data_IF_663436967952
#
_entry.id   IF_663436967952
#
_cell.length_a   1.000
_cell.length_b   1.000
_cell.length_c   1.000
_cell.angle_alpha   90.00
_cell.angle_beta   90.00
_cell.angle_gamma   90.00
#
_symmetry.space_group_name_H-M   'P 1'
#
loop_
_entity.id
_entity.type
_entity.pdbx_description
1 polymer ?
#
# COMPACT_ATOMS: atom_id res chain seq x y z
N UNK A 1 -15.39 11.02 4.46
CA UNK A 1 -14.61 10.01 3.84
C UNK A 1 -15.51 8.76 3.06
N UNK A 2 -16.62 8.67 3.83
CA UNK A 2 -17.31 7.21 2.80
C UNK A 2 -17.74 8.09 1.11
N UNK A 3 -17.50 9.51 0.68
CA UNK A 3 -18.22 10.15 -0.35
C UNK A 3 -16.38 10.23 -0.98
N UNK A 4 -15.84 10.08 -0.32
CA UNK A 4 -13.94 10.14 -1.45
C UNK A 4 -13.76 8.67 -1.75
N UNK A 5 -14.41 7.68 -0.80
CA UNK A 5 -13.85 6.34 -1.50
C UNK A 5 -14.82 5.68 -2.64
N UNK A 6 -15.90 6.18 -2.07
CA UNK A 6 -17.03 6.07 -3.68
C UNK A 6 -16.68 6.57 -4.95
N UNK A 7 -16.02 7.67 -4.73
CA UNK A 7 -15.35 8.16 -6.34
C UNK A 7 -15.41 6.90 -7.08
N UNK A 8 -15.97 7.77 -8.28
CA UNK A 8 -15.21 6.74 -9.37
C UNK A 8 -14.09 7.07 -9.91
N UNK A 9 -13.65 5.86 -10.84
CA UNK A 9 -11.80 6.06 -10.99
C UNK A 9 -11.85 7.39 -11.76
N UNK A 10 -12.69 8.08 -12.75
CA UNK A 10 -12.39 9.26 -13.40
C UNK A 10 -12.80 10.35 -12.45
N UNK A 11 -13.67 10.62 -11.01
CA UNK A 11 -13.52 11.34 -10.55
C UNK A 11 -12.40 11.68 -9.41
N UNK A 12 -11.42 10.34 -9.34
CA UNK A 12 -10.47 10.11 -8.31
C UNK A 12 -9.43 10.77 -9.53
N UNK A 13 -8.96 10.27 -10.79
CA UNK A 13 -8.11 11.16 -11.48
C UNK A 13 -8.55 12.53 -11.62
N UNK A 14 -9.61 13.04 -11.57
CA UNK A 14 -10.26 14.68 -11.39
C UNK A 14 -9.51 15.33 -10.12
N UNK A 15 -9.58 14.92 -9.71
CA UNK A 15 -8.87 15.47 -7.79
C UNK A 15 -7.59 15.35 -8.16
N UNK A 16 -6.50 14.20 -8.53
CA UNK A 16 -5.01 14.72 -8.74
C UNK A 16 -4.73 15.70 -9.76
N UNK A 17 -5.42 15.45 -10.86
CA UNK A 17 -5.27 16.72 -11.72
C UNK A 17 -5.61 17.78 -11.77
N UNK A 18 -5.92 18.31 -11.18
CA UNK A 18 -6.01 19.71 -10.71
C UNK A 18 -5.95 20.50 -10.69
N UNK A 19 -4.43 20.33 -10.63
CA UNK A 19 -3.36 21.71 -10.28
C UNK A 19 -2.39 21.24 -11.19
N UNK A 20 -2.45 20.19 -12.63
CA UNK A 20 -1.47 19.70 -13.62
C UNK A 20 -2.23 21.28 -14.25
N UNK A 21 -0.83 21.78 -15.13
CA UNK A 21 -1.06 22.39 -16.13
C UNK A 21 -2.04 21.84 -17.69
N UNK A 22 -2.90 22.70 -18.06
CA UNK A 22 -3.65 22.81 -18.89
C UNK A 22 -4.12 21.50 -19.57
N UNK A 23 -3.29 21.08 -20.59
CA UNK A 23 -2.38 20.21 -21.30
C UNK A 23 -2.44 18.83 -20.59
N UNK A 24 -1.58 18.75 -19.60
CA UNK A 24 -1.37 17.77 -18.67
C UNK A 24 -2.64 17.41 -18.32
N UNK A 25 -3.50 18.11 -17.58
CA UNK A 25 -4.98 17.89 -16.88
C UNK A 25 -5.43 17.25 -17.88
N UNK A 26 -5.68 17.92 -19.59
CA UNK A 26 -6.37 17.45 -20.50
C UNK A 26 -6.17 15.72 -20.67
N UNK A 27 -4.83 15.61 -21.02
CA UNK A 27 -5.01 14.04 -21.33
C UNK A 27 -4.78 13.41 -20.10
N UNK A 28 -4.80 13.81 -18.92
CA UNK A 28 -5.05 12.76 -17.65
C UNK A 28 -6.65 12.27 -17.94
N UNK A 29 -7.10 13.34 -18.17
CA UNK A 29 -8.50 13.29 -17.99
C UNK A 29 -9.27 12.34 -19.23
N UNK A 30 -8.42 12.53 -20.26
CA UNK A 30 -9.06 12.04 -21.70
C UNK A 30 -8.73 10.68 -21.27
N UNK A 31 -7.31 10.15 -20.80
CA UNK A 31 -6.95 8.92 -20.42
C UNK A 31 -7.82 8.08 -19.84
N UNK A 32 -8.43 9.12 -18.31
CA UNK A 32 -9.38 8.30 -17.75
C UNK A 32 -10.65 8.10 -18.35
N UNK A 33 -11.47 8.96 -19.69
CA UNK A 33 -12.51 8.78 -20.00
C UNK A 33 -12.41 7.38 -20.86
N UNK A 34 -11.28 7.25 -21.12
CA UNK A 34 -11.32 6.32 -22.70
C UNK A 34 -11.07 4.81 -21.48
N UNK A 35 -10.50 4.79 -20.39
CA UNK A 35 -10.41 3.75 -19.66
C UNK A 35 -11.32 3.47 -18.82
N UNK A 36 -12.05 4.30 -18.13
CA UNK A 36 -13.73 4.11 -17.32
C UNK A 36 -13.90 2.74 -17.32
N UNK A 37 -15.17 2.21 -18.59
CA UNK A 37 -15.32 1.03 -18.48
C UNK A 37 -14.57 -0.11 -18.03
N UNK A 38 -13.74 -0.01 -18.33
CA UNK A 38 -12.44 -1.37 -18.36
C UNK A 38 -12.29 -1.40 -16.88
N UNK A 39 -11.69 -0.23 -16.22
CA UNK A 39 -11.30 -0.37 -14.69
C UNK A 39 -12.54 -0.90 -14.06
N UNK A 40 -13.95 0.09 -14.47
CA UNK A 40 -15.05 -0.40 -13.64
C UNK A 40 -15.54 -2.10 -14.23
N UNK A 41 -15.12 -2.12 -14.82
CA UNK A 41 -15.41 -4.26 -15.37
C UNK A 41 -14.56 -4.50 -14.61
N UNK A 42 -13.04 -4.82 -13.95
CA UNK A 42 -11.95 -5.20 -14.14
C UNK A 42 -12.48 -4.94 -12.48
N UNK A 43 -12.83 -3.92 -11.36
CA UNK A 43 -13.05 -3.57 -10.06
C UNK A 43 -14.53 -4.29 -9.93
N UNK A 44 -15.23 -4.94 -10.82
CA UNK A 44 -16.11 -5.79 -10.78
C UNK A 44 -15.79 -7.37 -10.45
N UNK A 45 -14.77 -7.68 -11.29
CA UNK A 45 -14.27 -9.07 -11.40
C UNK A 45 -14.13 -10.03 -10.38
N UNK A 46 -14.01 -10.88 -10.56
CA UNK A 46 -13.59 -12.20 -9.74
C UNK A 46 -12.25 -11.56 -9.30
N UNK A 47 -11.42 -11.65 -9.84
CA UNK A 47 -10.07 -10.99 -9.11
C UNK A 47 -10.04 -10.01 -8.29
N UNK A 48 -10.72 -9.16 -8.40
CA UNK A 48 -10.94 -8.21 -7.73
C UNK A 48 -11.93 -8.42 -6.59
N UNK A 49 -13.08 -8.40 -6.93
CA UNK A 49 -13.86 -8.49 -5.72
C UNK A 49 -13.36 -8.89 -4.42
N UNK A 50 -12.48 -10.25 -4.28
CA UNK A 50 -11.84 -10.29 -2.68
C UNK A 50 -11.56 -9.32 -2.33
N UNK A 51 -10.84 -8.09 -3.21
CA UNK A 51 -10.04 -6.61 -2.62
C UNK A 51 -11.22 -5.92 -1.75
N UNK A 52 -12.33 -5.91 -2.71
CA UNK A 52 -13.70 -4.61 -2.17
C UNK A 52 -13.92 -5.43 -0.72
N UNK A 53 -13.83 -6.23 -0.03
CA UNK A 53 -14.11 -6.94 0.83
C UNK A 53 -12.47 -7.20 1.79
N UNK A 54 -11.71 -7.38 2.03
CA UNK A 54 -10.12 -6.61 2.84
C UNK A 54 -10.32 -5.63 2.77
N UNK A 55 -9.65 -4.84 4.12
CA UNK A 55 -9.58 -3.78 4.50
C UNK A 55 -7.94 -3.71 4.20
N UNK A 56 -7.53 -2.47 3.42
CA UNK A 56 -6.18 -1.86 3.25
C UNK A 56 -5.13 -2.21 3.92
N UNK A 57 -5.49 -1.85 5.78
CA UNK A 57 -4.70 -2.04 6.30
C UNK A 57 -5.27 -3.50 7.50
N UNK A 58 -5.55 -4.58 6.72
CA UNK A 58 -5.97 -5.79 7.77
C UNK A 58 -6.62 -4.82 8.96
N UNK A 59 -5.84 -5.21 10.36
CA UNK A 59 -5.78 -5.50 11.06
C UNK A 59 -5.33 -3.95 12.16
N UNK A 60 -4.83 -2.78 11.21
CA UNK A 60 -4.79 -2.01 11.87
C UNK A 60 -5.36 -0.91 12.28
N UNK A 61 -6.77 -0.84 11.80
CA UNK A 61 -7.48 0.48 12.29
C UNK A 61 -7.89 0.38 14.04
N UNK A 62 -7.42 -0.60 14.69
CA UNK A 62 -7.56 -0.94 16.06
C UNK A 62 -6.55 -0.10 16.73
N UNK A 63 -5.18 0.51 16.25
CA UNK A 63 -4.10 1.39 16.95
C UNK A 63 -4.60 2.61 17.17
N UNK A 64 -5.45 3.48 16.21
CA UNK A 64 -5.22 5.30 16.42
C UNK A 64 -6.03 5.61 16.78
N UNK A 65 -7.28 4.77 17.52
CA UNK A 65 -8.18 6.06 18.20
C UNK A 65 -8.12 6.58 19.38
N UNK A 66 -6.65 5.86 20.47
CA UNK A 66 -6.33 6.45 21.59
C UNK A 66 -5.95 7.72 21.66
N UNK A 67 -5.20 8.45 21.05
CA UNK A 67 -4.56 9.62 21.00
C UNK A 67 -5.41 11.11 20.99
N UNK A 68 -5.90 10.75 19.97
CA UNK A 68 -7.43 12.04 19.67
C UNK A 68 -8.77 12.19 21.06
N UNK A 69 -7.83 12.75 21.63
CA UNK A 69 -8.77 13.23 23.13
C UNK A 69 -10.13 14.06 22.76
N UNK A 70 -11.05 13.05 23.05
CA UNK A 70 -12.36 13.56 23.23
C UNK A 70 -13.94 13.31 22.05
N UNK A 71 -13.71 12.82 21.17
CA UNK A 71 -14.60 12.27 20.91
C UNK A 71 -14.16 10.52 19.90
N UNK A 72 -14.89 10.38 20.66
CA UNK A 72 -14.68 8.28 20.56
C UNK A 72 -16.32 8.17 18.92
N UNK A 73 -15.92 8.14 18.09
CA UNK A 73 -16.13 8.03 17.08
C UNK A 73 -16.48 6.44 17.28
N UNK A 74 -17.74 5.95 17.46
CA UNK A 74 -17.57 4.63 17.97
C UNK A 74 -17.25 3.78 16.34
N UNK A 75 -16.69 2.30 16.69
CA UNK A 75 -16.45 1.39 15.30
C UNK A 75 -17.30 1.29 14.66
N UNK A 76 -17.88 2.36 13.33
CA UNK A 76 -19.01 2.15 12.68
C UNK A 76 -18.87 0.44 12.10
N UNK A 77 -20.11 -0.34 12.33
CA UNK A 77 -19.94 -1.25 12.12
C UNK A 77 -19.88 -1.90 10.62
N UNK A 78 -19.90 -0.78 10.17
CA UNK A 78 -19.14 -0.54 8.52
C UNK A 78 -17.59 -0.07 8.49
N UNK A 79 -16.86 -1.16 7.71
CA UNK A 79 -15.56 -0.63 7.50
C UNK A 79 -15.72 0.85 6.79
N UNK A 80 -14.94 1.56 7.52
CA UNK A 80 -14.43 2.46 6.80
C UNK A 80 -14.47 1.89 5.31
N UNK A 81 -15.32 2.39 4.04
CA UNK A 81 -15.13 2.22 2.93
C UNK A 81 -13.93 2.17 2.00
N UNK A 82 -12.73 2.45 2.50
CA UNK A 82 -11.50 2.17 1.92
C UNK A 82 -11.19 0.82 2.03
N UNK A 83 -11.38 0.13 1.12
CA UNK A 83 -10.62 -1.65 0.76
C UNK A 83 -9.42 -1.53 0.09
N UNK A 84 -8.74 -2.52 -0.41
CA UNK A 84 -7.83 -2.78 -0.57
C UNK A 84 -8.18 -2.20 -2.57
N UNK A 85 -8.98 -2.69 -2.97
CA UNK A 85 -10.31 -2.31 -4.48
C UNK A 85 -10.04 -1.09 -4.57
N UNK A 86 -10.19 -0.13 -3.59
CA UNK A 86 -9.93 1.24 -3.03
C UNK A 86 -8.78 1.97 -3.43
N UNK A 87 -7.66 1.38 -2.38
CA UNK A 87 -6.67 1.88 -3.02
C UNK A 87 -6.13 1.29 -4.79
N UNK A 88 -6.62 0.14 -4.95
CA UNK A 88 -5.58 0.19 -6.26
C UNK A 88 -6.14 1.06 -7.16
N UNK A 89 -7.80 1.49 -7.06
CA UNK A 89 -7.84 2.68 -7.88
C UNK A 89 -7.51 4.18 -7.59
N UNK A 90 -6.88 4.16 -6.42
CA UNK A 90 -6.45 5.10 -6.22
C UNK A 90 -4.58 5.35 -7.06
N UNK A 91 -4.78 4.18 -6.76
CA UNK A 91 -2.89 3.64 -7.37
C UNK A 91 -3.04 4.08 -9.15
N UNK A 92 -4.09 3.15 -9.68
CA UNK A 92 -4.13 3.70 -10.76
C UNK A 92 -4.98 4.67 -11.37
N UNK A 93 -5.43 6.01 -10.60
CA UNK A 93 -5.64 6.82 -10.86
C UNK A 93 -3.98 8.07 -10.67
N UNK A 94 -3.57 7.93 -10.03
CA UNK A 94 -2.04 8.56 -9.41
C UNK A 94 -1.27 8.34 -10.77
N UNK A 95 -1.15 6.49 -11.43
CA UNK A 95 -0.41 6.55 -12.43
C UNK A 95 -0.96 7.12 -13.63
N UNK A 96 -1.91 7.07 -14.15
CA UNK A 96 -2.67 7.49 -15.30
C UNK A 96 -1.95 9.86 -14.70
N UNK A 97 -2.56 10.12 -14.17
CA UNK A 97 -1.89 11.60 -13.36
C UNK A 97 -0.36 11.73 -13.98
N UNK A 98 0.29 11.39 -12.94
CA UNK A 98 1.71 10.46 -13.35
C UNK A 98 2.01 10.85 -14.87
N UNK A 99 1.50 9.68 -15.72
CA UNK A 99 1.78 9.41 -17.36
C UNK A 99 1.54 10.48 -17.74
N UNK A 100 0.99 11.05 -17.45
CA UNK A 100 0.31 12.67 -18.44
C UNK A 100 1.32 13.59 -18.09
N UNK A 101 1.90 14.10 -16.69
CA UNK A 101 2.35 15.11 -16.09
C UNK A 101 3.97 14.50 -17.44
N UNK A 102 4.14 13.71 -17.22
CA UNK A 102 5.13 12.96 -17.76
C UNK A 102 5.58 12.67 -19.55
N UNK A 103 4.41 13.26 -20.46
CA UNK A 103 4.08 12.46 -21.76
C UNK A 103 4.48 11.09 -21.81
N UNK A 104 4.10 10.43 -21.01
CA UNK A 104 4.72 9.15 -21.79
C UNK A 104 3.39 8.28 -22.83
N UNK A 105 3.92 7.65 -23.46
CA UNK A 105 2.99 7.50 -24.80
C UNK A 105 2.00 6.29 -24.38
N UNK A 106 0.90 6.37 -24.98
CA UNK A 106 -0.49 5.95 -24.69
C UNK A 106 0.13 4.56 -24.21
N UNK A 107 0.28 3.47 -24.87
CA UNK A 107 0.53 1.98 -24.65
C UNK A 107 1.24 1.51 -23.45
N UNK A 108 2.34 2.93 -23.02
CA UNK A 108 2.78 2.83 -21.45
C UNK A 108 1.84 3.21 -20.60
N UNK A 109 1.24 4.28 -20.42
CA UNK A 109 -0.04 4.65 -19.60
C UNK A 109 -1.21 3.39 -19.26
N UNK A 110 -1.53 3.15 -20.30
CA UNK A 110 -2.23 1.99 -20.43
C UNK A 110 -2.07 0.64 -19.33
N UNK A 111 -0.78 0.39 -19.92
CA UNK A 111 -0.04 -0.82 -19.20
C UNK A 111 0.33 -0.17 -17.72
N UNK A 112 0.61 0.82 -17.28
CA UNK A 112 1.07 1.52 -15.89
C UNK A 112 -0.37 1.60 -15.14
N UNK A 113 -1.26 2.01 -15.80
CA UNK A 113 -2.69 2.45 -15.22
C UNK A 113 -3.26 1.19 -14.86
N UNK A 114 -3.39 -0.66 -15.69
CA UNK A 114 -3.60 -1.82 -15.46
C UNK A 114 -2.65 -2.28 -14.00
N UNK A 115 -1.57 -2.01 -14.48
CA UNK A 115 -0.69 -2.84 -13.60
C UNK A 115 -1.12 -1.82 -12.13
N UNK A 116 -1.13 -0.90 -11.89
CA UNK A 116 -1.76 0.00 -11.21
C UNK A 116 -2.72 -0.52 -10.06
N UNK A 117 -3.92 -0.72 -11.15
CA UNK A 117 -5.38 -1.03 -10.51
C UNK A 117 -5.04 -2.66 -10.25
N UNK A 118 -3.89 -3.54 -10.71
CA UNK A 118 -3.72 -5.10 -10.74
C UNK A 118 -3.23 -5.72 -9.59
N UNK A 119 -1.64 -4.83 -8.88
CA UNK A 119 -0.61 -5.07 -8.55
C UNK A 119 -1.37 -6.10 -6.82
N UNK A 120 -2.46 -5.38 -6.68
CA UNK A 120 -2.70 -6.29 -5.12
C UNK A 120 -3.15 -7.72 -5.43
N UNK A 121 -3.42 -7.38 -6.29
CA UNK A 121 -4.88 -8.85 -6.56
C UNK A 121 -4.32 -10.24 -6.16
N UNK A 122 -2.93 -10.32 -5.38
CA UNK A 122 -2.31 -11.20 -4.87
C UNK A 122 -2.42 -11.30 -3.72
N UNK A 123 -3.30 -9.96 -2.73
CA UNK A 123 -3.14 -10.15 -1.46
C UNK A 123 -4.37 -11.19 -0.89
N UNK A 124 -3.80 -11.47 0.43
CA UNK A 124 -4.73 -12.37 1.23
C UNK A 124 -5.58 -11.44 2.27
N UNK A 125 -6.81 -11.71 2.80
CA UNK A 125 -7.40 -11.60 3.70
C UNK A 125 -6.22 -11.00 5.15
N UNK A 126 -6.82 -10.61 6.03
CA UNK A 126 -5.76 -9.38 6.76
C UNK A 126 -4.46 -8.69 6.36
N UNK A 127 -4.24 -8.99 5.24
CA UNK A 127 -2.91 -7.96 4.56
C UNK A 127 -1.65 -8.77 5.02
N UNK A 128 -0.82 -8.09 4.75
CA UNK A 128 0.46 -8.51 5.21
C UNK A 128 0.18 -9.29 6.60
N UNK A 129 -0.34 -9.47 7.61
CA UNK A 129 -0.20 -9.63 8.69
C UNK A 129 -0.73 -11.22 8.85
N UNK A 130 -1.40 -11.85 7.96
CA UNK A 130 -1.73 -13.28 7.40
C UNK A 130 -0.39 -13.72 6.55
N UNK A 131 0.17 -12.83 5.47
CA UNK A 131 0.73 -13.16 4.72
C UNK A 131 2.09 -13.48 5.17
N UNK A 132 2.62 -12.97 6.30
CA UNK A 132 3.52 -13.13 7.54
C UNK A 132 3.21 -14.33 7.98
N UNK A 133 1.82 -14.93 8.14
CA UNK A 133 1.56 -15.58 9.26
C UNK A 133 1.48 -17.07 8.12
N UNK A 134 0.96 -17.01 6.78
CA UNK A 134 1.10 -17.80 6.04
C UNK A 134 2.68 -18.75 6.12
N UNK A 135 4.02 -17.57 5.77
CA UNK A 135 5.32 -17.78 5.68
C UNK A 135 5.33 -19.27 6.91
N UNK A 136 4.85 -19.30 7.94
CA UNK A 136 4.99 -20.12 8.59
C UNK A 136 4.69 -21.21 8.40
N UNK A 137 3.79 -21.37 7.52
CA UNK A 137 2.87 -22.89 7.09
C UNK A 137 3.81 -23.37 5.26
N UNK A 138 3.98 -22.15 4.90
CA UNK A 138 4.89 -21.91 3.41
C UNK A 138 5.85 -20.91 3.72
N UNK A 139 7.18 -21.37 3.43
CA UNK A 139 8.26 -19.86 3.50
C UNK A 139 7.89 -19.25 2.24
N UNK A 140 7.57 -19.97 1.06
CA UNK A 140 7.87 -19.58 -0.39
C UNK A 140 6.47 -18.90 -0.43
N UNK A 141 5.70 -18.38 0.33
CA UNK A 141 4.47 -18.41 0.18
C UNK A 141 5.11 -15.94 -0.42
N UNK A 142 4.36 -15.78 -1.53
CA UNK A 142 4.26 -14.26 -1.82
C UNK A 142 3.38 -13.88 -2.73
N UNK A 143 2.27 -12.99 -2.28
CA UNK A 143 1.35 -12.43 -2.65
C UNK A 143 1.37 -11.89 -4.08
N UNK A 144 2.72 -11.21 -4.22
CA UNK A 144 3.18 -10.91 -5.71
C UNK A 144 2.60 -12.59 -6.36
N UNK A 145 3.23 -13.46 -6.75
CA UNK A 145 3.53 -14.57 -6.89
C UNK A 145 1.86 -15.26 -7.25
N UNK A 146 1.31 -15.40 -6.23
CA UNK A 146 -0.12 -15.55 -6.53
C UNK A 146 -0.81 -14.82 -7.01
N UNK A 147 -0.70 -13.24 -7.36
CA UNK A 147 -1.62 -12.05 -7.93
C UNK A 147 -1.55 -12.63 -8.99
N UNK A 148 0.04 -12.85 -9.57
CA UNK A 148 0.39 -12.84 -11.32
C UNK A 148 -0.40 -14.60 -11.11
N UNK A 149 -0.38 -15.34 -10.67
CA UNK A 149 -1.21 -16.68 -10.90
C UNK A 149 -2.88 -15.89 -10.81
N UNK A 150 -3.46 -15.62 -10.22
CA UNK A 150 -4.88 -15.04 -10.47
C UNK A 150 -4.91 -14.34 -11.80
N UNK A 151 -3.97 -13.59 -12.06
CA UNK A 151 -4.36 -12.77 -13.22
C UNK A 151 -4.12 -13.38 -14.67
N UNK A 152 -3.47 -14.47 -14.84
CA UNK A 152 -3.43 -15.42 -15.54
C UNK A 152 -4.49 -16.41 -15.67
N UNK A 153 -5.10 -16.52 -14.59
CA UNK A 153 -6.46 -17.48 -14.45
C UNK A 153 -7.92 -16.88 -14.78
N UNK A 154 -7.59 -15.11 -15.02
CA UNK A 154 -8.74 -14.91 -15.02
C UNK A 154 -9.59 -14.31 -16.81
N UNK A 155 -10.39 -14.85 -17.15
CA UNK A 155 -11.10 -14.23 -18.45
C UNK A 155 -11.27 -13.10 -18.85
N UNK A 156 -11.35 -12.43 -17.65
CA UNK A 156 -11.75 -10.99 -17.73
C UNK A 156 -10.30 -10.10 -18.18
N UNK A 157 -9.60 -10.60 -17.06
CA UNK A 157 -7.94 -9.49 -17.25
C UNK A 157 -7.39 -9.65 -18.47
N UNK A 158 -7.62 -11.39 -19.25
CA UNK A 158 -6.49 -11.85 -20.28
C UNK A 158 -7.45 -10.65 -21.33
N UNK A 159 -8.71 -10.63 -22.01
CA UNK A 159 -9.18 -10.22 -22.73
C UNK A 159 -9.34 -8.77 -22.33
N UNK A 160 -9.40 -7.85 -21.38
CA UNK A 160 -8.96 -6.48 -21.44
C UNK A 160 -7.57 -6.28 -21.60
N UNK A 161 -6.75 -6.99 -21.10
CA UNK A 161 -5.06 -6.91 -21.86
C UNK A 161 -4.67 -6.76 -23.40
N UNK A 162 -5.35 -8.24 -24.08
CA UNK A 162 -5.50 -8.51 -25.42
C UNK A 162 -6.37 -7.35 -25.83
N UNK A 163 -6.77 -6.75 -25.54
CA UNK A 163 -7.59 -5.34 -26.50
C UNK A 163 -6.89 -4.30 -26.58
N UNK A 164 -6.09 -3.85 -25.62
CA UNK A 164 -4.95 -3.18 -25.44
C UNK A 164 -3.54 -3.57 -25.90
N UNK A 165 -3.42 -4.92 -26.71
CA UNK A 165 -2.30 -5.32 -26.78
C UNK A 165 -1.15 -5.20 -25.68
N UNK A 166 -1.54 -5.60 -24.24
CA UNK A 166 -0.72 -5.57 -23.39
C UNK A 166 -0.43 -7.13 -23.29
N UNK A 167 0.73 -7.69 -22.86
CA UNK A 167 1.03 -9.13 -22.21
C UNK A 167 1.12 -9.09 -20.71
N UNK A 168 0.32 -9.81 -20.43
CA UNK A 168 0.73 -10.30 -18.79
C UNK A 168 1.64 -9.64 -18.37
N UNK A 169 2.81 -10.63 -19.37
CA UNK A 169 4.51 -10.11 -19.05
C UNK A 169 4.89 -8.91 -18.34
N UNK A 170 3.86 -8.08 -19.20
CA UNK A 170 4.25 -6.32 -18.76
C UNK A 170 3.57 -6.10 -18.09
N UNK A 171 2.63 -6.49 -17.69
CA UNK A 171 1.78 -6.01 -16.66
C UNK A 171 2.35 -6.51 -15.06
N UNK A 172 2.79 -7.80 -15.25
CA UNK A 172 3.76 -8.35 -14.22
C UNK A 172 5.00 -7.99 -13.99
N UNK A 173 5.95 -7.27 -15.04
CA UNK A 173 7.30 -6.59 -14.90
C UNK A 173 6.93 -5.38 -14.14
N UNK A 174 5.88 -4.35 -14.59
CA UNK A 174 5.68 -3.07 -13.45
C UNK A 174 5.19 -3.75 -12.06
N UNK A 175 4.33 -4.60 -11.91
CA UNK A 175 4.29 -5.37 -10.15
C UNK A 175 5.22 -5.66 -9.88
N UNK A 176 6.13 -6.19 -10.55
CA UNK A 176 7.25 -6.28 -9.65
C UNK A 176 8.79 -5.13 -9.79
N UNK A 177 7.89 -4.14 -9.70
CA UNK A 177 8.59 -2.82 -9.83
C UNK A 177 10.10 -2.73 -11.09
N UNK A 178 9.82 -3.48 -12.19
CA UNK A 178 11.03 -3.58 -12.85
C UNK A 178 10.97 -2.02 -14.16
N UNK A 179 12.30 -1.60 -14.11
CA UNK A 179 12.72 -0.28 -15.18
C UNK A 179 11.42 0.59 -14.55
N UNK A 180 10.99 1.53 -15.66
CA UNK A 180 11.10 2.99 -15.91
C UNK A 180 9.11 3.00 -15.08
N UNK A 181 8.48 2.10 -15.95
CA UNK A 181 7.30 2.03 -15.33
C UNK A 181 6.90 0.80 -13.92
N UNK A 182 7.79 0.20 -13.45
CA UNK A 182 7.52 -0.64 -12.33
C UNK A 182 8.24 0.54 -11.14
N UNK A 183 9.23 1.40 -11.71
CA UNK A 183 9.49 2.74 -10.47
C UNK A 183 8.08 3.61 -10.68
N UNK A 184 7.58 3.68 -11.59
CA UNK A 184 6.39 4.64 -11.43
C UNK A 184 5.23 4.31 -10.70
N UNK A 185 4.96 2.82 -10.61
CA UNK A 185 3.99 2.28 -10.34
C UNK A 185 4.31 2.19 -8.72
N UNK A 186 5.49 1.86 -8.02
CA UNK A 186 5.80 2.13 -6.65
C UNK A 186 5.65 3.47 -6.22
N UNK A 187 6.01 4.49 -6.75
CA UNK A 187 5.72 5.90 -6.62
C UNK A 187 4.23 6.56 -6.06
N UNK A 188 3.27 6.22 -7.37
CA UNK A 188 1.86 5.88 -7.00
C UNK A 188 1.30 5.14 -6.06
N UNK A 189 1.69 3.96 -5.76
CA UNK A 189 1.57 3.28 -4.84
C UNK A 189 1.90 3.77 -3.45
N UNK A 190 2.88 4.35 -3.31
CA UNK A 190 3.15 5.08 -2.01
C UNK A 190 2.77 6.00 -1.64
N UNK A 191 2.38 7.16 -2.79
CA UNK A 191 1.68 7.74 -2.35
C UNK A 191 0.12 8.06 -2.23
N UNK A 192 -0.75 7.14 -3.14
CA UNK A 192 -1.94 6.51 -2.59
C UNK A 192 -2.33 5.99 -1.28
N UNK A 193 -1.05 5.09 -0.51
CA UNK A 193 -1.76 4.67 0.74
C UNK A 193 -0.88 6.13 1.64
N UNK A 194 -0.21 6.29 1.22
CA UNK A 194 0.08 7.59 2.33
C UNK A 194 -0.83 9.13 2.91
N UNK A 195 -1.38 9.07 1.11
CA UNK A 195 -2.94 9.85 1.18
C UNK A 195 -3.55 9.42 1.68
N UNK A 196 -4.37 7.98 1.67
CA UNK A 196 -5.56 7.38 1.60
C UNK A 196 -5.60 6.82 2.98
N UNK A 197 -4.39 6.13 4.07
CA UNK A 197 -4.60 5.49 5.17
C UNK A 197 -4.09 6.52 6.23
N UNK A 198 -3.70 7.90 5.92
CA UNK A 198 -3.89 8.75 6.89
C UNK A 198 -5.01 9.64 7.09
N UNK A 199 -5.89 9.43 5.94
CA UNK A 199 -6.96 9.87 6.11
C UNK A 199 -8.04 8.99 6.79
N UNK A 200 -7.83 7.70 6.58
CA UNK A 200 -8.74 6.48 6.91
C UNK A 200 -8.41 6.19 8.91
N UNK A 201 -6.89 6.87 8.98
CA UNK A 201 -6.43 6.90 10.25
C UNK A 201 -6.76 7.97 10.80
N UNK A 202 -7.27 9.02 10.62
CA UNK A 202 -7.57 10.47 10.97
C UNK A 202 -6.56 11.02 11.80
N UNK A 203 -5.41 10.50 11.55
CA UNK A 203 -3.69 11.00 12.31
C UNK A 203 -4.14 12.89 11.58
N UNK A 204 -4.89 13.23 11.09
CA UNK A 204 -4.67 15.15 10.84
C UNK A 204 -6.16 15.58 11.60
N UNK A 205 -6.59 14.81 11.38
CA UNK A 205 -8.20 15.03 12.20
C UNK A 205 -8.94 15.74 11.30
N UNK A 206 -10.38 15.64 11.20
CA UNK A 206 -11.29 16.03 10.16
C UNK A 206 -11.07 17.52 9.39
N UNK A 207 -10.29 18.27 9.43
CA UNK A 207 -9.54 19.62 8.93
C UNK A 207 -8.83 19.48 8.26
N UNK A 208 -7.99 18.76 8.10
CA UNK A 208 -6.52 18.42 7.44
C UNK A 208 -6.57 17.87 6.09
N UNK A 209 -7.76 17.51 5.28
CA UNK A 209 -8.26 16.97 4.10
C UNK A 209 -7.48 17.91 3.21
N UNK A 210 -7.78 19.19 3.21
CA UNK A 210 -7.64 20.44 2.89
C UNK A 210 -6.02 20.43 2.98
N UNK A 211 -5.56 20.09 3.30
CA UNK A 211 -3.50 20.18 3.52
C UNK A 211 -2.94 19.22 2.69
N UNK A 212 -3.64 17.84 2.49
CA UNK A 212 -2.73 16.69 2.23
C UNK A 212 -2.82 17.05 0.32
N UNK A 213 -3.97 17.43 0.07
CA UNK A 213 -4.03 17.69 -1.62
C UNK A 213 -3.03 18.48 -2.22
N UNK A 214 -2.71 20.03 -1.33
CA UNK A 214 -2.06 20.68 -1.94
C UNK A 214 -0.36 20.20 -2.15
N UNK A 215 -0.14 19.32 -1.38
CA UNK A 215 0.72 18.99 -1.09
C UNK A 215 1.37 18.03 -2.23
N UNK A 216 0.27 16.97 -2.49
CA UNK A 216 0.64 16.04 -3.66
C UNK A 216 0.59 16.85 -5.09
N UNK A 217 -0.41 17.73 -4.53
CA UNK A 217 -0.62 18.66 -6.56
C UNK A 217 1.19 19.32 -6.42
N UNK A 218 1.54 19.63 -5.66
CA UNK A 218 2.75 20.21 -5.55
C UNK A 218 3.88 19.20 -5.40
N UNK A 219 3.82 18.19 -5.14
CA UNK A 219 4.86 17.33 -5.91
C UNK A 219 4.52 16.86 -7.08
N UNK A 220 3.34 16.39 -7.49
CA UNK A 220 3.16 15.86 -9.10
C UNK A 220 3.47 17.20 -9.79
N UNK A 221 3.62 18.63 -9.49
CA UNK A 221 4.26 19.67 -10.77
C UNK A 221 5.87 20.02 -10.30
N UNK A 222 6.25 19.89 -9.07
CA UNK A 222 7.51 19.23 -9.09
C UNK A 222 7.93 18.07 -9.64
N UNK A 223 7.64 17.15 -9.92
CA UNK A 223 8.30 15.65 -10.46
C UNK A 223 8.27 16.05 -12.24
N UNK A 224 9.88 15.84 -12.92
CA UNK A 224 10.10 15.92 -13.78
C UNK A 224 10.75 14.66 -14.72
N UNK A 225 10.61 13.39 -13.79
CA UNK A 225 11.28 12.40 -14.54
C UNK A 225 11.34 10.93 -13.28
N UNK A 226 11.73 9.69 -13.79
CA UNK A 226 12.01 8.62 -13.07
C UNK A 226 13.45 8.07 -13.80
N UNK A 227 13.83 7.82 -13.28
CA UNK A 227 15.18 7.19 -13.94
C UNK A 227 14.49 5.46 -13.52
N UNK A 228 15.43 4.80 -14.38
CA UNK A 228 15.03 3.15 -13.95
C UNK A 228 15.56 2.39 -12.78
N UNK A 229 16.33 3.08 -12.55
CA UNK A 229 17.09 2.90 -10.85
C UNK A 229 15.77 3.35 -10.27
N UNK A 230 14.82 4.00 -10.52
CA UNK A 230 13.90 4.37 -9.33
C UNK A 230 14.07 5.69 -8.69
N UNK A 231 15.09 6.32 -9.20
CA UNK A 231 16.01 7.64 -8.67
C UNK A 231 14.84 8.67 -9.26
N UNK A 232 14.05 9.68 -8.31
CA UNK A 232 13.18 11.03 -8.59
C UNK A 232 13.71 11.84 -9.07
N UNK A 233 14.08 12.36 -9.92
CA UNK A 233 13.80 13.66 -10.72
C UNK A 233 12.62 15.05 -10.26
N UNK A 234 13.06 15.67 -9.12
CA UNK A 234 12.28 16.49 -9.03
C UNK A 234 12.92 18.38 -8.91
N UNK A 235 11.71 18.91 -9.02
CA UNK A 235 12.22 20.69 -8.79
C UNK A 235 12.42 21.44 -7.79
N UNK A 236 12.02 20.67 -6.97
CA UNK A 236 11.45 21.16 -5.59
C UNK A 236 11.34 19.75 -4.59
N UNK A 237 11.89 19.33 -3.22
CA UNK A 237 12.12 18.50 -2.53
C UNK A 237 11.27 18.25 -1.47
N UNK A 238 10.69 19.61 -1.29
CA UNK A 238 9.54 19.85 0.13
C UNK A 238 8.33 19.10 0.40
N UNK A 239 7.87 18.88 -0.74
CA UNK A 239 6.25 17.95 -0.89
C UNK A 239 6.97 16.57 -0.81
N UNK A 240 8.01 16.16 -1.85
CA UNK A 240 8.63 15.24 -0.95
C UNK A 240 8.90 14.35 0.00
N UNK A 241 9.51 15.34 0.46
CA UNK A 241 9.75 15.37 2.34
C UNK A 241 8.80 15.17 3.16
N UNK A 242 7.60 15.80 3.08
CA UNK A 242 6.69 15.31 3.75
C UNK A 242 6.04 13.98 3.18
N UNK A 243 5.67 14.24 2.23
CA UNK A 243 4.91 12.51 1.69
C UNK A 243 5.75 11.53 2.76
N UNK A 244 7.63 11.61 2.20
CA UNK A 244 8.13 10.55 2.96
C UNK A 244 7.96 10.81 4.39
N UNK A 245 7.51 12.07 5.45
CA UNK A 245 7.65 12.09 6.56
C UNK A 245 6.18 11.31 7.38
N UNK A 246 5.21 11.81 6.24
CA UNK A 246 3.91 11.36 6.36
C UNK A 246 4.07 9.35 6.21
N UNK A 247 4.62 8.52 5.71
CA UNK A 247 5.55 7.56 5.12
C UNK A 247 5.79 6.97 6.62
N UNK A 248 6.43 7.58 7.42
CA UNK A 248 7.72 7.31 8.36
C UNK A 248 6.82 7.10 9.27
N UNK A 249 5.45 8.39 10.21
CA UNK A 249 4.32 8.47 10.66
C UNK A 249 3.82 7.09 10.85
N UNK A 250 3.45 6.83 9.02
CA UNK A 250 2.33 5.20 9.49
C UNK A 250 2.63 4.28 9.51
N UNK A 251 4.36 4.28 9.59
CA UNK A 251 5.35 3.13 9.70
C UNK A 251 4.87 2.54 11.74
N UNK A 252 5.28 4.38 11.62
CA UNK A 252 5.90 4.21 13.40
C UNK A 252 4.50 3.88 13.97
N UNK A 253 3.60 4.37 13.62
CA UNK A 253 2.28 4.99 14.42
C UNK A 253 1.35 3.65 13.89
N UNK A 254 1.27 3.32 12.58
CA UNK A 254 0.24 2.26 12.16
C UNK A 254 0.61 0.87 12.31
N UNK A 255 1.35 0.49 11.22
CA UNK A 255 2.07 -0.38 10.30
C UNK A 255 2.94 -1.35 11.34
N UNK A 256 4.15 -0.94 12.14
CA UNK A 256 4.91 -1.57 13.53
C UNK A 256 4.03 -0.87 14.76
N UNK A 257 3.09 -0.41 14.90
CA UNK A 257 2.70 -0.36 16.07
C UNK A 257 2.46 -1.69 16.98
N UNK A 258 2.68 -1.66 18.52
CA UNK A 258 2.74 -2.63 18.82
C UNK A 258 1.83 -3.71 19.25
N UNK A 259 0.40 -2.84 19.08
CA UNK A 259 -0.84 -3.76 19.17
C UNK A 259 -0.77 -4.48 17.76
N UNK A 260 -0.01 -4.59 16.24
CA UNK A 260 -0.42 -4.54 14.68
C UNK A 260 0.50 -5.56 15.20
N UNK A 261 1.83 -5.51 16.20
CA UNK A 261 2.46 -6.91 16.23
C UNK A 261 1.92 -7.66 16.98
N UNK A 262 1.38 -7.57 17.70
CA UNK A 262 0.87 -8.68 18.45
C UNK A 262 -0.13 -9.40 18.32
N UNK A 263 -1.03 -8.99 17.19
CA UNK A 263 -2.13 -9.44 16.20
C UNK A 263 -1.10 -10.39 14.95
N UNK A 264 -0.11 -9.99 14.65
CA UNK A 264 0.53 -10.67 13.73
C UNK A 264 1.49 -12.16 14.74
N UNK A 265 1.93 -11.55 15.49
CA UNK A 265 2.32 -13.20 16.56
C UNK A 265 1.13 -13.80 16.83
N UNK A 266 -0.13 -13.62 17.15
CA UNK A 266 -1.12 -14.28 17.47
C UNK A 266 -1.72 -15.41 16.68
N UNK A 267 -1.33 -14.58 15.21
CA UNK A 267 -1.74 -14.97 14.30
C UNK A 267 -0.82 -16.22 13.65
N UNK A 268 0.46 -15.77 14.12
CA UNK A 268 1.42 -16.90 13.55
C UNK A 268 2.00 -18.13 13.87
N UNK A 269 1.30 -17.83 15.53
CA UNK A 269 1.12 -19.14 16.25
C UNK A 269 0.02 -19.92 16.47
N UNK A 270 -1.68 -19.42 15.88
CA UNK A 270 -2.48 -19.98 15.81
C UNK A 270 -2.38 -20.68 14.58
N UNK A 271 -1.45 -20.25 13.45
CA UNK A 271 -1.50 -20.79 12.39
C UNK A 271 -0.63 -22.33 12.17
N UNK A 272 0.45 -21.91 13.16
CA UNK A 272 1.90 -22.92 13.29
C UNK A 272 1.13 -24.22 14.25
N UNK A 273 0.12 -23.90 15.51
CA UNK A 273 -0.43 -24.98 15.70
C UNK A 273 -1.34 -24.93 15.23
N UNK A 274 -2.61 -24.83 14.39
CA UNK A 274 -3.42 -25.58 13.84
C UNK A 274 -2.56 -26.28 12.20
N UNK A 275 -1.62 -25.98 11.99
CA UNK A 275 -0.98 -26.97 10.87
C UNK A 275 -0.22 -28.07 11.54
N UNK A 276 0.44 -27.81 12.54
CA UNK A 276 1.26 -29.10 13.32
C UNK A 276 -0.05 -29.84 13.71
N UNK A 277 -1.50 -29.53 14.03
CA UNK A 277 -2.21 -29.85 15.01
C UNK A 277 -3.44 -30.65 14.05
N UNK A 278 -3.22 -30.20 12.73
CA UNK A 278 -4.74 -30.94 11.68
C UNK A 278 -3.44 -30.72 10.37
N UNK A 279 -2.84 -31.44 10.50
CA UNK A 279 -1.99 -31.94 9.75
C UNK A 279 -3.02 -32.59 8.04
N UNK A 280 -4.58 -32.49 7.75
CA UNK A 280 -4.50 -33.08 6.22
C UNK A 280 -5.17 -31.47 6.15
N UNK A 281 -5.66 -30.51 6.28
CA UNK A 281 -6.02 -29.28 5.52
C UNK A 281 -4.88 -28.63 4.98
N UNK A 282 -4.77 -28.79 3.75
CA UNK A 282 -4.09 -27.73 2.94
C UNK A 282 -4.70 -26.24 3.09
N UNK A 283 -3.66 -25.40 3.85
CA UNK A 283 -4.42 -24.10 4.42
C UNK A 283 -3.73 -23.50 2.68
N UNK A 284 -5.02 -23.16 2.07
CA UNK A 284 -5.12 -22.23 0.46
C UNK A 284 -5.84 -21.29 0.81
N UNK A 285 -4.58 -20.16 0.58
CA UNK A 285 -4.65 -18.54 0.69
C UNK A 285 -5.75 -18.12 0.42
N UNK A 286 -6.04 -19.09 -0.96
CA UNK A 286 -7.19 -18.67 -2.12
C UNK A 286 -8.74 -18.30 -1.38
N UNK A 287 -8.63 -19.35 -0.45
CA UNK A 287 -9.80 -19.91 -0.02
C UNK A 287 -10.54 -18.76 0.93
N UNK A 288 -9.91 -17.64 1.07
CA UNK A 288 -10.28 -16.16 2.03
C UNK A 288 -10.52 -15.11 0.97
N UNK A 289 -11.98 -15.06 0.89
CA UNK A 289 -12.81 -14.27 0.51
C UNK A 289 -12.68 -12.55 0.52
N UNK A 290 -12.92 -12.72 1.96
CA UNK A 290 -12.90 -11.44 2.86
C UNK A 290 -12.06 -11.59 4.43
N UNK A 291 -11.45 -10.56 5.25
CA UNK A 291 -11.57 -10.51 6.65
C UNK A 291 -12.20 -11.32 7.34
N UNK A 292 -13.68 -11.13 7.29
CA UNK A 292 -14.55 -11.67 7.88
C UNK A 292 -14.47 -13.28 7.78
N UNK A 293 -14.74 -13.93 6.44
CA UNK A 293 -14.86 -15.13 6.10
C UNK A 293 -13.38 -15.74 6.69
N UNK A 294 -12.39 -15.32 6.24
CA UNK A 294 -11.21 -15.42 7.38
C UNK A 294 -11.22 -16.04 8.52
N UNK A 295 -11.71 -14.43 9.28
CA UNK A 295 -11.97 -15.09 10.78
C UNK A 295 -12.91 -16.19 11.50
N UNK A 296 -14.36 -16.00 10.08
CA UNK A 296 -14.81 -17.18 10.66
C UNK A 296 -14.38 -18.81 10.34
N UNK A 297 -13.61 -19.05 9.71
CA UNK A 297 -13.03 -20.01 8.69
C UNK A 297 -11.51 -20.66 10.24
N UNK A 298 -11.41 -19.55 10.40
CA UNK A 298 -9.79 -19.75 12.02
C UNK A 298 -10.95 -20.28 13.12
N UNK A 299 -12.18 -19.68 12.91
CA UNK A 299 -12.51 -20.40 14.41
C UNK A 299 -12.99 -21.30 14.04
N UNK A 300 -13.98 -21.58 12.83
CA UNK A 300 -14.28 -22.91 12.75
C UNK A 300 -12.88 -23.95 12.96
N UNK A 301 -11.72 -23.83 12.67
CA UNK A 301 -10.76 -24.45 12.49
C UNK A 301 -10.27 -24.47 13.76
N UNK A 302 -10.41 -23.25 14.57
CA UNK A 302 -9.91 -23.49 16.15
C UNK A 302 -11.00 -24.83 17.07
N UNK A 303 -12.56 -24.68 16.71
CA UNK A 303 -13.30 -25.54 17.07
C UNK A 303 -13.27 -27.09 16.70
N UNK A 304 -12.73 -27.16 16.14
CA UNK A 304 -12.23 -29.02 15.45
C UNK A 304 -10.59 -29.21 16.39
N UNK A 305 -10.38 -28.49 17.10
CA UNK A 305 -8.91 -28.93 17.77
C UNK A 305 -9.58 -29.56 19.04
N UNK A 306 -8.62 -30.58 19.47
CA UNK A 306 -8.84 -31.29 20.84
C UNK A 306 -9.84 -30.25 21.98
N UNK A 307 -10.41 -30.45 22.73
CA UNK A 307 -10.97 -30.17 23.93
C UNK A 307 -10.01 -29.29 25.01
N UNK A 308 -9.00 -29.75 25.20
CA UNK A 308 -7.93 -28.63 26.05
C UNK A 308 -6.93 -27.64 25.60
N UNK A 309 -7.35 -27.70 24.14
CA UNK A 309 -6.68 -26.60 23.61
C UNK A 309 -7.40 -25.44 22.91
N UNK A 310 -8.50 -25.74 22.68
CA UNK A 310 -9.68 -24.82 22.21
C UNK A 310 -9.81 -23.51 23.03
N UNK A 311 -9.87 -24.12 24.11
CA UNK A 311 -9.70 -22.61 25.08
C UNK A 311 -8.47 -21.62 24.73
N UNK A 312 -7.41 -22.19 24.83
CA UNK A 312 -5.97 -21.77 24.64
C UNK A 312 -5.76 -20.76 22.99
N UNK A 313 -6.34 -21.84 22.25
CA UNK A 313 -6.53 -21.02 20.51
C UNK A 313 -7.29 -20.34 20.60
N UNK A 314 -8.86 -20.08 21.36
CA UNK A 314 -9.48 -19.14 21.69
C UNK A 314 -8.78 -17.73 22.02
N UNK A 315 -8.45 -17.82 23.02
CA UNK A 315 -7.76 -16.81 23.73
C UNK A 315 -7.18 -15.78 22.23
N UNK A 316 -5.84 -16.87 21.55
CA UNK A 316 -5.32 -16.03 20.66
C UNK A 316 -6.44 -15.52 19.56
N UNK A 317 -7.63 -15.90 18.92
CA UNK A 317 -8.39 -15.44 18.37
C UNK A 317 -8.76 -14.07 18.50
N UNK A 318 -9.51 -14.42 20.28
CA UNK A 318 -9.96 -13.18 21.00
C UNK A 318 -8.90 -12.34 21.15
N UNK A 319 -7.50 -13.10 21.19
CA UNK A 319 -6.35 -11.43 21.32
C UNK A 319 -6.87 -10.79 20.25
N UNK A 320 -6.69 -10.23 18.83
CA UNK A 320 -7.57 -9.56 17.99
C UNK A 320 -8.99 -8.80 18.23
N UNK A 321 -9.67 -9.69 18.89
CA UNK A 321 -11.53 -9.53 18.84
C UNK A 321 -11.16 -8.50 20.69
N UNK A 322 -10.46 -8.88 21.79
CA UNK A 322 -10.26 -8.01 22.62
C UNK A 322 -9.63 -7.05 22.89
N UNK A 323 -8.78 -6.87 21.87
CA UNK A 323 -7.87 -5.81 21.36
C UNK A 323 -9.13 -4.93 20.64
N UNK A 324 -10.21 -5.24 19.90
CA UNK A 324 -11.05 -4.42 19.10
C UNK A 324 -11.86 -4.17 20.47
N UNK A 325 -12.20 -5.09 21.85
CA UNK A 325 -13.21 -4.51 22.46
C UNK A 325 -13.08 -3.86 24.04
N UNK A 326 -11.75 -4.47 24.50
CA UNK A 326 -11.44 -4.06 25.45
C UNK A 326 -10.49 -2.71 25.39
N UNK A 327 -10.43 -2.08 24.55
CA UNK A 327 -9.36 -0.73 23.97
C UNK A 327 -10.47 0.63 24.06
N UNK A 328 -11.64 -0.03 24.28
CA UNK A 328 -12.41 1.65 24.34
C UNK A 328 -12.14 1.91 26.64
N UNK A 329 -11.45 0.96 27.17
CA UNK A 329 -11.27 1.40 28.23
C UNK A 329 -9.89 1.63 29.10
N UNK A 330 -8.86 1.48 28.18
CA UNK A 330 -7.15 1.00 28.81
C UNK A 330 -6.43 2.33 28.94
N UNK A 331 -6.34 3.03 30.12
CA UNK A 331 -5.29 4.24 30.26
C UNK A 331 -3.65 3.54 30.21
N UNK A 332 -3.11 4.28 29.31
CA UNK A 332 -1.72 4.32 28.92
C UNK A 332 -0.56 3.74 30.38
N UNK A 333 -1.21 3.35 31.81
CA UNK A 333 -0.07 3.74 32.56
C UNK A 333 -0.02 2.22 33.15
N UNK A 334 -0.54 1.51 32.57
CA UNK A 334 -0.46 -0.42 32.92
C UNK A 334 0.85 -1.33 32.35
N UNK A 335 1.64 -0.57 31.63
CA UNK A 335 3.05 -1.39 31.04
C UNK A 335 4.14 -1.01 31.68
N UNK A 336 4.10 -1.50 32.96
CA UNK A 336 5.41 -1.83 33.74
C UNK A 336 6.26 -3.06 34.06
N UNK A 337 5.63 -4.10 32.93
CA UNK A 337 6.47 -5.51 32.73
C UNK A 337 7.48 -5.41 31.77
N UNK A 338 9.04 -5.27 32.83
CA UNK A 338 10.33 -5.67 32.06
C UNK A 338 10.51 -6.62 30.45
N UNK A 339 8.94 -7.52 30.67
CA UNK A 339 9.63 -8.37 29.99
C UNK A 339 8.73 -8.20 28.36
N UNK A 340 7.91 -7.53 28.44
CA UNK A 340 7.26 -6.61 27.58
C UNK A 340 8.10 -5.85 26.44
N UNK A 341 8.85 -5.44 27.41
CA UNK A 341 9.97 -4.54 26.95
C UNK A 341 11.11 -4.75 26.10
N UNK A 342 11.68 -6.08 27.21
CA UNK A 342 12.32 -6.79 26.34
C UNK A 342 12.35 -7.77 25.34
N UNK A 343 11.40 -8.23 25.20
CA UNK A 343 10.53 -8.83 24.06
C UNK A 343 10.16 -7.66 22.80
N UNK A 344 9.98 -6.03 23.13
CA UNK A 344 9.88 -5.69 22.22
C UNK A 344 11.23 -4.94 21.61
N UNK A 345 12.16 -4.63 22.44
CA UNK A 345 13.93 -4.52 22.34
C UNK A 345 14.52 -5.32 21.37
N UNK A 346 13.96 -6.84 21.63
CA UNK A 346 14.19 -8.13 21.01
C UNK A 346 14.27 -8.22 19.79
N UNK A 347 13.09 -7.73 19.14
CA UNK A 347 12.38 -7.55 17.98
C UNK A 347 12.77 -6.56 17.35
N UNK A 348 13.44 -5.29 17.65
CA UNK A 348 13.81 -4.47 17.29
C UNK A 348 15.05 -4.64 16.17
N UNK A 349 15.72 -5.76 16.64
CA UNK A 349 16.75 -6.58 15.79
C UNK A 349 16.79 -7.24 14.30
N UNK A 350 15.23 -6.92 14.01
CA UNK A 350 14.68 -7.33 12.39
C UNK A 350 15.26 -6.82 11.90
N UNK A 351 16.02 -7.21 10.24
CA UNK A 351 16.37 -6.18 9.30
C UNK A 351 15.81 -4.84 9.15
N UNK A 352 14.31 -5.30 9.02
CA UNK A 352 12.98 -4.08 8.91
C UNK A 352 12.89 -3.09 9.83
N UNK A 353 12.78 -3.55 11.09
CA UNK A 353 13.08 -2.44 12.46
C UNK A 353 14.44 -1.27 12.50
N UNK A 354 14.99 -2.07 11.62
CA UNK A 354 16.49 -1.36 12.04
C UNK A 354 16.99 -1.04 11.03
N UNK A 355 16.32 -1.00 9.61
CA UNK A 355 16.59 -0.18 8.07
C UNK A 355 15.34 1.26 8.56
N UNK A 356 13.95 0.59 8.84
CA UNK A 356 13.08 1.80 9.68
C UNK A 356 13.26 2.59 10.81
N UNK A 357 13.78 2.41 11.99
CA UNK A 357 14.48 3.19 12.88
C UNK A 357 15.60 3.65 12.96
N UNK A 358 16.51 3.53 11.81
CA UNK A 358 17.75 4.46 11.40
C UNK A 358 17.64 5.21 10.74
N UNK A 359 16.70 5.67 10.03
CA UNK A 359 15.69 6.34 9.76
C UNK A 359 15.05 8.01 10.61
N UNK A 360 14.29 7.03 11.48
CA UNK A 360 13.47 7.88 12.65
C UNK A 360 14.28 8.31 13.49
N UNK A 361 15.08 8.49 13.97
CA UNK A 361 16.42 8.98 14.95
C UNK A 361 16.82 10.45 14.40
N UNK A 362 16.86 10.32 13.16
CA UNK A 362 17.16 11.82 12.51
C UNK A 362 16.16 12.73 11.83
N UNK A 363 15.43 13.15 12.31
CA UNK A 363 14.09 13.73 12.02
C UNK A 363 13.69 14.56 10.10
N UNK A 364 14.86 15.12 9.46
CA UNK A 364 15.22 15.48 8.61
C UNK A 364 16.44 15.47 7.66
N UNK A 365 17.15 14.64 8.36
CA UNK A 365 18.77 15.33 7.44
C UNK A 365 19.11 14.01 6.37
N UNK A 366 18.59 12.14 7.34
CA UNK A 366 19.29 11.30 6.48
C UNK A 366 17.90 10.49 5.55
N UNK A 367 16.96 10.96 5.25
CA UNK A 367 15.71 10.20 4.71
C UNK A 367 15.68 10.16 3.18
N UNK A 368 16.85 11.28 2.98
CA UNK A 368 16.85 11.78 1.41
C UNK A 368 17.86 11.99 0.97
N UNK A 369 18.84 11.05 0.38
CA UNK A 369 20.25 11.44 0.18
C UNK A 369 20.20 12.56 -1.40
N UNK A 370 20.15 13.57 -0.91
CA UNK A 370 20.71 14.49 -2.37
C UNK A 370 21.81 14.56 -2.75
N UNK A 371 21.26 13.58 -4.22
CA UNK A 371 21.98 13.79 -5.34
C UNK A 371 21.95 14.87 -6.01
N UNK A 372 22.51 15.91 -6.02
CA UNK A 372 22.63 16.77 -6.61
C UNK A 372 23.27 16.68 -7.95
N UNK A 373 22.65 16.62 -9.45
CA UNK A 373 22.82 16.39 -10.27
C UNK A 373 23.05 17.92 -10.86
N UNK A 374 24.53 18.46 -11.03
CA UNK A 374 24.58 19.57 -11.41
C UNK A 374 24.33 19.26 -13.66
N UNK A 375 23.15 19.80 -13.83
CA UNK A 375 22.86 19.93 -15.05
C UNK A 375 23.45 21.10 -15.60
N UNK A 376 25.06 21.26 -15.90
CA UNK A 376 25.73 22.58 -16.83
C UNK A 376 25.72 22.51 -18.16
N UNK A 377 25.59 23.68 -18.81
CA UNK A 377 26.29 23.67 -20.20
C UNK A 377 27.24 23.00 -20.86
N UNK A 378 28.42 22.43 -20.18
CA UNK A 378 29.37 21.66 -20.27
C UNK A 378 28.86 20.43 -20.13
N UNK A 379 28.26 19.42 -20.93
CA UNK A 379 28.57 17.79 -21.07
C UNK A 379 29.66 17.55 -20.83
N UNK A 380 30.18 16.79 -19.84
CA UNK A 380 30.89 15.63 -19.49
C UNK A 380 31.17 14.42 -18.47
N UNK A 381 31.44 13.58 -18.99
CA UNK A 381 30.88 12.57 -18.33
C UNK A 381 30.16 12.28 -16.90
N UNK A 382 28.64 11.85 -18.23
CA UNK A 382 27.75 11.03 -16.76
C UNK A 382 27.60 9.69 -17.53
N UNK A 383 27.62 8.94 -16.79
CA UNK A 383 28.16 7.02 -17.54
C UNK A 383 27.17 6.48 -18.89
N UNK A 384 27.96 5.26 -19.14
CA UNK A 384 26.62 5.06 -19.95
C UNK A 384 24.94 4.33 -20.64
N UNK A 385 25.05 4.58 -18.64
CA UNK A 385 23.54 4.16 -18.40
C UNK A 385 22.42 5.23 -18.45
N UNK A 386 22.61 6.86 -18.93
CA UNK A 386 22.01 8.10 -18.82
C UNK A 386 21.77 8.64 -19.99
N UNK A 387 21.90 7.57 -20.76
CA UNK A 387 21.10 7.59 -22.78
C UNK A 387 20.07 7.66 -22.86
N UNK A 388 19.39 7.25 -22.09
CA UNK A 388 17.64 6.85 -22.54
C UNK A 388 17.03 8.02 -21.60
N UNK A 389 17.26 9.56 -21.10
CA UNK A 389 16.79 10.79 -20.80
C UNK A 389 15.47 10.87 -21.99
N UNK A 390 14.48 10.90 -21.78
CA UNK A 390 13.76 11.45 -22.53
C UNK A 390 14.11 13.38 -22.08
N UNK A 391 14.16 14.44 -23.28
CA UNK A 391 15.40 15.74 -23.16
C UNK A 391 14.98 16.24 -22.11
N UNK A 392 15.82 16.71 -20.86
CA UNK A 392 15.58 16.98 -19.97
C UNK A 392 15.34 18.69 -20.39
N UNK A 393 14.15 19.30 -20.67
CA UNK A 393 14.07 20.38 -20.98
C UNK A 393 13.82 21.60 -19.68
N UNK A 394 14.49 22.11 -19.19
CA UNK A 394 14.52 23.20 -17.66
C UNK A 394 15.68 23.10 -16.86
N UNK A 395 15.49 24.02 -15.79
CA UNK A 395 16.73 24.62 -15.18
C UNK A 395 16.81 23.32 -13.88
N UNK A 396 17.80 23.21 -13.30
CA UNK A 396 18.19 22.10 -12.02
C UNK A 396 16.69 21.12 -11.33
N UNK A 397 17.34 20.05 -11.81
CA UNK A 397 16.85 18.64 -11.98
C UNK A 397 17.30 18.57 -9.87
N UNK A 398 16.77 17.93 -9.02
CA UNK A 398 17.32 17.03 -7.71
C UNK A 398 17.04 15.93 -8.02
N UNK A 399 18.44 14.97 -7.97
CA UNK A 399 18.17 13.60 -8.20
C UNK A 399 18.01 13.23 -6.47
N UNK A 400 17.22 12.25 -6.24
CA UNK A 400 16.72 11.63 -5.03
C UNK A 400 16.43 10.05 -4.94
N UNK A 401 17.32 9.39 -4.55
CA UNK A 401 17.07 7.89 -4.66
C UNK A 401 16.04 7.68 -3.79
N UNK A 402 14.77 7.15 -4.66
CA UNK A 402 13.94 6.28 -3.87
C UNK A 402 14.41 5.13 -3.33
N UNK A 403 14.41 4.88 -1.45
CA UNK A 403 14.93 3.74 -0.91
C UNK A 403 13.30 3.08 -1.12
N UNK A 404 13.22 1.92 -1.86
CA UNK A 404 12.23 0.74 -1.42
C UNK A 404 12.32 0.10 0.19
N UNK A 405 11.11 0.01 0.54
CA UNK A 405 11.36 -0.99 1.60
C UNK A 405 12.54 -2.31 1.57
#
# INVERSE_FOLDING_TARGET
MDALFARSFQQVVTLFAQELPSEKRRMALFTASRLTLEIDTLLKSDVMRPLSRMAQQGFAPISFHRDMDRTAVPFSETPLGYTRATHCKYVAALNTVIAAHLNLPQPDTTALVFAGLLHDVGHVALGHKMEWAFRVIDPAFSHEALGVRRLADSAVVTEILQRHEISLTTVKCIIDEQGLLGALQRIADTIAYCFVDLLACGFLGHRDEGRLLPIIWQFLCSLRGVMETGVLLVRESSSLSEILTWRALLYRDNFCALESWRCESGLRQLLGELQQRLLTTHFDPSAFESDDACLERLREMVGKAPRGEVRRMRAMLELPEQVQHKMLGWRSHEFTSKEAMDAWLACQNSDMAMRSFSYVRQPTRSLVKEVRVAIGKESRTIGPHLNALLPIQGPAAIAYEWIGA
#
